data_IF_132437300311
#
_entry.id   IF_132437300311
#
_cell.length_a   1.000
_cell.length_b   1.000
_cell.length_c   1.000
_cell.angle_alpha   90.00
_cell.angle_beta   90.00
_cell.angle_gamma   90.00
#
_symmetry.space_group_name_H-M   'P 1'
#
loop_
_entity.id
_entity.type
_entity.pdbx_description
1 polymer ?
#
# COMPACT_ATOMS: atom_id res chain seq x y z
N UNK A 1 15.28 -10.59 6.96
CA UNK A 1 14.12 -11.10 5.78
C UNK A 1 14.29 -11.59 4.81
N UNK A 2 14.57 -10.53 3.90
CA UNK A 2 15.52 -10.84 2.54
C UNK A 2 16.60 -11.71 2.40
N UNK A 3 17.97 -11.56 3.62
CA UNK A 3 19.13 -12.49 3.51
C UNK A 3 18.77 -13.79 3.28
N UNK A 4 17.39 -14.13 4.07
CA UNK A 4 17.64 -15.73 4.31
C UNK A 4 16.26 -16.42 2.78
N UNK A 5 15.89 -15.30 2.16
CA UNK A 5 15.00 -15.47 1.10
C UNK A 5 15.71 -15.28 -0.38
N UNK A 6 15.94 -16.83 -0.98
CA UNK A 6 16.87 -16.63 -2.29
C UNK A 6 16.00 -15.95 -3.55
N UNK A 7 14.90 -15.98 -3.46
CA UNK A 7 13.99 -15.91 -4.70
C UNK A 7 13.58 -13.94 -4.55
N UNK A 8 13.33 -13.85 -3.03
CA UNK A 8 14.00 -12.23 -2.98
C UNK A 8 14.78 -11.40 -2.81
N UNK A 9 16.10 -12.17 -2.55
CA UNK A 9 17.25 -11.67 -2.93
C UNK A 9 17.53 -11.78 -4.35
N UNK A 10 17.33 -12.82 -5.32
CA UNK A 10 17.63 -12.66 -7.01
C UNK A 10 16.71 -11.31 -7.83
N UNK A 11 15.39 -11.11 -7.29
CA UNK A 11 14.53 -10.13 -7.69
C UNK A 11 15.05 -8.63 -6.93
N UNK A 12 15.07 -8.67 -5.73
CA UNK A 12 15.92 -7.16 -5.43
C UNK A 12 17.45 -7.17 -6.14
N UNK A 13 18.37 -8.14 -6.42
CA UNK A 13 19.15 -8.09 -7.12
C UNK A 13 18.84 -7.42 -8.69
N UNK A 14 17.74 -7.80 -9.13
CA UNK A 14 17.68 -7.26 -10.68
C UNK A 14 17.00 -5.97 -10.80
N UNK A 15 16.86 -5.48 -9.67
CA UNK A 15 16.17 -4.42 -9.82
C UNK A 15 17.48 -2.77 -10.10
N UNK A 16 16.87 -2.71 -11.11
CA UNK A 16 18.27 -1.22 -11.80
C UNK A 16 17.62 0.00 -10.80
N UNK A 17 18.46 0.70 -10.18
CA UNK A 17 17.19 2.11 -9.82
C UNK A 17 17.25 2.66 -10.96
N UNK A 18 16.07 2.90 -11.42
CA UNK A 18 15.70 3.86 -12.40
C UNK A 18 15.77 5.40 -12.58
N UNK A 19 16.68 5.99 -10.96
CA UNK A 19 16.42 7.50 -10.52
C UNK A 19 15.47 7.60 -9.46
N UNK A 20 15.25 8.62 -9.81
CA UNK A 20 14.23 9.50 -8.45
C UNK A 20 12.74 9.32 -8.07
N UNK A 21 12.14 9.04 -7.27
CA UNK A 21 10.58 8.63 -7.26
C UNK A 21 9.72 9.53 -8.11
N UNK A 22 8.87 8.78 -9.01
CA UNK A 22 8.15 9.45 -9.87
C UNK A 22 6.81 9.39 -9.38
N UNK A 23 6.53 10.99 -8.63
CA UNK A 23 5.62 10.67 -7.70
C UNK A 23 3.92 10.42 -8.05
N UNK A 24 3.54 10.28 -9.57
CA UNK A 24 2.35 10.15 -10.06
C UNK A 24 2.21 8.49 -10.16
N UNK A 25 3.65 7.29 -9.88
CA UNK A 25 3.09 6.40 -10.10
C UNK A 25 2.97 5.70 -8.64
N UNK A 26 2.81 6.63 -7.53
CA UNK A 26 1.99 6.53 -6.31
C UNK A 26 0.67 6.81 -5.83
N UNK A 27 0.02 7.18 -7.42
CA UNK A 27 -1.33 7.68 -7.39
C UNK A 27 -1.96 5.98 -7.38
N UNK A 28 -2.97 5.20 -7.17
CA UNK A 28 -3.71 4.28 -7.33
C UNK A 28 -5.01 5.18 -7.12
N UNK A 29 -5.95 4.46 -8.06
CA UNK A 29 -7.65 4.37 -7.83
C UNK A 29 -8.15 3.32 -6.68
N UNK A 30 -9.35 3.37 -6.65
CA UNK A 30 -10.54 3.02 -5.79
C UNK A 30 -9.99 1.74 -5.83
N UNK A 31 -10.06 0.96 -4.65
CA UNK A 31 -10.05 -0.49 -4.08
C UNK A 31 -11.01 -1.12 -4.91
N UNK A 32 -10.92 -2.42 -5.60
CA UNK A 32 -12.18 -3.11 -5.85
C UNK A 32 -10.96 -4.72 -5.62
N UNK A 33 -12.12 -5.47 -4.88
CA UNK A 33 -11.26 -6.83 -4.34
C UNK A 33 -12.29 -7.49 -4.11
N UNK A 34 -13.25 -8.34 -4.86
CA UNK A 34 -14.17 -9.34 -4.16
C UNK A 34 -13.74 -10.50 -3.47
N UNK A 35 -13.79 -10.92 -2.58
CA UNK A 35 -13.61 -12.41 -1.60
C UNK A 35 -13.86 -13.41 -2.45
N UNK A 36 -15.57 -13.29 -3.00
CA UNK A 36 -15.82 -14.74 -3.49
C UNK A 36 -16.89 -13.30 -4.51
N UNK A 37 -16.42 -14.15 -6.49
CA UNK A 37 -17.00 -13.75 -7.29
C UNK A 37 -19.19 -13.93 -7.35
N UNK A 38 -19.19 -14.80 -6.78
CA UNK A 38 -20.75 -15.26 -7.05
C UNK A 38 -21.08 -15.74 -5.01
N UNK A 39 -21.77 -15.48 -4.38
CA UNK A 39 -22.68 -15.84 -3.56
C UNK A 39 -24.24 -15.80 -3.44
N UNK A 40 -24.77 -17.07 -3.36
CA UNK A 40 -26.08 -17.05 -3.49
C UNK A 40 -26.39 -17.21 -1.56
N UNK A 41 -27.32 -16.72 -1.46
CA UNK A 41 -27.71 -16.91 -0.08
C UNK A 41 -28.63 -18.11 0.55
N UNK A 42 -28.13 -18.55 1.55
CA UNK A 42 -29.20 -20.01 2.23
C UNK A 42 -30.18 -19.59 2.94
N UNK A 43 -31.40 -20.80 3.29
CA UNK A 43 -32.10 -19.60 4.24
C UNK A 43 -32.09 -19.46 5.29
N UNK A 44 -32.66 -18.00 5.55
CA UNK A 44 -32.37 -17.94 6.85
C UNK A 44 -31.02 -16.96 6.81
N UNK A 45 -30.25 -16.78 5.70
CA UNK A 45 -28.97 -15.84 5.62
C UNK A 45 -29.81 -14.52 4.65
N UNK A 46 -29.20 -13.38 5.14
CA UNK A 46 -29.12 -11.78 4.66
C UNK A 46 -28.01 -11.50 4.42
N UNK A 47 -27.95 -11.02 2.90
CA UNK A 47 -27.05 -10.09 2.59
C UNK A 47 -27.04 -8.45 2.43
N UNK A 48 -26.39 -8.10 2.90
CA UNK A 48 -26.06 -6.58 3.55
C UNK A 48 -24.92 -6.01 2.67
N UNK A 49 -25.32 -4.66 2.12
CA UNK A 49 -24.92 -3.53 1.93
C UNK A 49 -24.74 -2.46 2.47
N UNK A 50 -23.27 -2.49 2.31
CA UNK A 50 -22.85 -1.23 3.28
C UNK A 50 -22.01 -0.12 1.72
N UNK A 51 -22.49 1.44 1.91
CA UNK A 51 -21.84 2.28 0.60
C UNK A 51 -21.42 3.83 1.95
N UNK A 52 -20.29 4.20 1.44
CA UNK A 52 -19.97 5.01 1.89
C UNK A 52 -20.10 6.36 0.74
N UNK A 53 -21.05 7.32 1.63
CA UNK A 53 -21.96 8.61 0.73
C UNK A 53 -20.46 9.48 0.87
N UNK A 54 -20.54 10.22 -0.70
CA UNK A 54 -19.39 11.24 -0.68
C UNK A 54 -17.94 10.63 -0.23
N UNK A 55 -17.59 9.47 -0.37
CA UNK A 55 -15.98 8.78 -0.14
C UNK A 55 -15.10 9.78 -0.05
N UNK A 56 -14.93 10.40 -1.02
CA UNK A 56 -13.87 11.21 -1.63
C UNK A 56 -13.90 13.15 -1.32
N UNK A 57 -14.91 13.21 -1.31
CA UNK A 57 -15.40 14.46 -0.53
C UNK A 57 -14.95 14.61 1.01
N UNK A 58 -15.38 13.41 1.58
CA UNK A 58 -15.08 13.50 3.11
C UNK A 58 -13.51 13.06 3.37
N UNK A 59 -13.16 12.49 2.25
CA UNK A 59 -11.39 12.24 3.11
C UNK A 59 -11.21 13.31 2.65
N UNK A 60 -11.34 14.04 1.65
CA UNK A 60 -10.87 15.72 1.21
C UNK A 60 -10.74 16.29 2.05
N UNK A 61 -11.80 16.46 3.19
CA UNK A 61 -12.15 17.45 3.76
C UNK A 61 -11.42 17.34 5.42
N UNK A 62 -12.02 15.79 5.94
CA UNK A 62 -10.90 15.40 6.77
C UNK A 62 -9.96 14.77 7.32
N UNK A 63 -8.96 15.13 5.89
CA UNK A 63 -7.49 14.18 5.99
C UNK A 63 -6.11 15.22 5.62
N UNK A 64 -5.34 15.38 6.11
CA UNK A 64 -4.39 16.05 6.07
C UNK A 64 -3.37 15.64 5.01
N UNK A 65 -3.21 16.42 4.27
CA UNK A 65 -2.39 15.93 3.02
C UNK A 65 -1.02 16.98 2.81
N UNK A 66 0.14 16.13 2.44
CA UNK A 66 1.41 16.96 1.98
C UNK A 66 1.02 18.17 1.75
N UNK A 67 1.64 19.62 1.63
CA UNK A 67 1.43 20.49 0.99
C UNK A 67 3.12 21.59 1.26
N UNK A 68 3.04 22.12 -0.21
CA UNK A 68 4.49 22.79 -0.44
C UNK A 68 5.69 21.69 -1.27
N UNK A 69 6.68 22.51 -1.35
CA UNK A 69 8.20 22.00 -1.82
C UNK A 69 8.28 20.57 -0.86
N UNK A 70 8.56 19.33 -1.54
CA UNK A 70 8.89 18.26 -0.80
C UNK A 70 10.74 18.83 -0.80
N UNK A 71 10.79 18.16 0.77
CA UNK A 71 12.37 18.25 1.15
C UNK A 71 12.85 16.30 0.45
N UNK A 72 13.82 16.46 -0.33
CA UNK A 72 14.71 14.84 -0.80
C UNK A 72 15.30 14.46 0.10
N UNK A 73 15.21 13.13 0.61
CA UNK A 73 16.07 12.45 1.53
C UNK A 73 16.57 11.32 0.10
N UNK A 74 18.01 11.06 0.27
CA UNK A 74 18.36 10.27 -0.73
C UNK A 74 19.27 9.02 0.37
N UNK A 75 18.09 7.87 0.29
CA UNK A 75 18.51 6.88 1.48
C UNK A 75 18.27 5.58 0.47
N UNK A 76 19.09 4.54 0.83
CA UNK A 76 19.86 3.43 0.59
C UNK A 76 20.41 2.25 1.72
N UNK A 77 19.09 2.31 2.32
CA UNK A 77 19.22 1.43 3.30
C UNK A 77 18.13 0.14 3.46
N UNK A 78 18.47 -1.12 4.25
CA UNK A 78 17.67 -1.77 4.71
C UNK A 78 16.79 -1.43 5.71
N UNK A 79 15.43 -1.59 5.79
CA UNK A 79 14.81 -0.52 6.78
C UNK A 79 13.88 -1.62 7.95
N UNK A 80 14.06 -2.12 9.15
CA UNK A 80 12.86 -3.20 9.81
C UNK A 80 11.57 -2.75 10.27
N UNK A 81 10.68 -1.71 9.10
CA UNK A 81 9.57 -1.34 9.87
C UNK A 81 8.10 -2.01 9.90
N UNK A 82 8.01 -2.28 10.86
CA UNK A 82 6.93 -3.68 10.82
C UNK A 82 6.02 -3.28 11.63
N UNK A 83 5.77 -1.76 12.25
CA UNK A 83 4.42 -1.16 12.52
C UNK A 83 4.65 0.59 11.77
N UNK A 84 3.55 1.47 12.30
CA UNK A 84 3.38 2.44 12.05
C UNK A 84 4.35 3.15 12.50
N UNK A 85 5.08 3.09 14.17
CA UNK A 85 5.72 4.09 14.92
C UNK A 85 6.97 3.90 14.40
N UNK A 86 7.69 2.58 13.48
CA UNK A 86 9.02 2.62 12.81
C UNK A 86 9.37 3.35 12.08
N UNK A 87 8.40 3.79 11.10
CA UNK A 87 8.44 5.16 9.88
C UNK A 87 8.65 6.23 10.34
N UNK A 88 10.19 7.11 11.14
CA UNK A 88 10.12 8.55 10.65
C UNK A 88 10.10 9.33 10.26
N UNK A 89 9.45 8.76 8.85
CA UNK A 89 9.18 9.85 7.58
C UNK A 89 7.99 10.44 7.37
N UNK A 90 7.31 11.27 8.45
CA UNK A 90 5.70 11.54 8.51
C UNK A 90 5.33 12.52 7.23
N UNK A 91 4.25 12.01 6.76
CA UNK A 91 3.63 12.20 5.40
C UNK A 91 4.85 12.19 4.42
N UNK A 92 5.16 10.99 4.07
CA UNK A 92 6.48 10.99 3.03
C UNK A 92 5.80 10.51 1.81
N UNK A 93 6.47 10.65 0.61
CA UNK A 93 6.93 9.16 -0.37
C UNK A 93 7.12 8.96 -0.42
N UNK A 94 7.96 7.42 0.03
CA UNK A 94 8.66 6.54 -0.13
C UNK A 94 8.88 5.44 -1.08
N UNK A 95 9.86 5.64 -1.81
CA UNK A 95 10.06 4.53 -2.83
C UNK A 95 10.81 3.27 -2.06
N UNK A 96 10.14 2.04 -1.83
CA UNK A 96 10.41 0.84 -1.03
C UNK A 96 10.57 -0.36 -1.48
N UNK A 97 11.32 -1.13 -1.42
CA UNK A 97 10.93 -3.12 -1.37
C UNK A 97 10.35 -3.27 0.01
N UNK A 98 9.11 -3.54 -0.26
CA UNK A 98 7.91 -4.12 0.99
C UNK A 98 7.81 -5.73 0.23
N UNK A 99 8.66 -6.14 1.67
CA UNK A 99 8.19 -7.54 2.15
C UNK A 99 6.66 -7.82 2.63
N UNK A 100 5.63 -8.06 1.34
CA UNK A 100 3.59 -8.14 2.34
C UNK A 100 4.01 -9.24 3.43
N UNK A 101 2.96 -8.92 4.22
CA UNK A 101 2.92 -9.81 5.13
C UNK A 101 1.50 -11.27 4.68
N UNK A 102 2.13 -12.22 4.97
CA UNK A 102 2.12 -13.41 4.26
C UNK A 102 0.54 -14.24 5.01
N UNK A 103 -0.27 -13.26 6.03
CA UNK A 103 -0.97 -13.41 7.05
C UNK A 103 -1.98 -12.84 7.04
N UNK A 104 -2.49 -12.08 6.04
CA UNK A 104 -3.59 -10.78 6.29
C UNK A 104 -4.55 -11.63 5.26
N UNK A 105 -5.79 -11.33 5.52
CA UNK A 105 -7.03 -11.39 4.28
C UNK A 105 -7.41 -10.61 3.12
N UNK A 106 -7.35 -9.24 3.51
CA UNK A 106 -6.82 -8.38 2.61
C UNK A 106 -5.91 -7.66 2.39
N UNK A 107 -4.77 -7.57 0.88
CA UNK A 107 -3.64 -7.50 0.37
C UNK A 107 -4.06 -5.82 0.46
N UNK A 108 -3.19 -5.57 1.20
CA UNK A 108 -3.29 -3.68 1.12
C UNK A 108 -1.85 -3.40 -0.12
N UNK A 109 -1.67 -4.07 -0.36
CA UNK A 109 -0.04 -3.26 -1.20
C UNK A 109 -1.16 -3.49 -2.74
N UNK A 110 -1.30 -2.60 -3.34
CA UNK A 110 -1.56 -2.87 -4.93
C UNK A 110 -0.70 -3.72 -6.00
N UNK A 111 -2.10 -4.86 -6.38
CA UNK A 111 -1.15 -5.09 -7.79
C UNK A 111 -1.67 -4.72 -9.23
N UNK A 112 -0.50 -4.41 -9.98
CA UNK A 112 -0.76 -4.34 -11.46
C UNK A 112 -0.97 -5.70 -12.32
#
# INVERSE_FOLDING_TARGET
>A
MVAKDYEMRKMFKKYLDDGPINIREAFYGGRTGPLKLFHKAEDGQKISYYDVTSLYPFINVSTRYPVGHPEVHVINMDVNWTKPEDNTYNTALLKLFVIPPRSIDVPVLPMK
#
